data_IF_974759115821
#
_entry.id   IF_974759115821
#
_cell.length_a   1.000
_cell.length_b   1.000
_cell.length_c   1.000
_cell.angle_alpha   90.00
_cell.angle_beta   90.00
_cell.angle_gamma   90.00
#
_symmetry.space_group_name_H-M   'P 1'
#
loop_
_entity.id
_entity.type
_entity.pdbx_description
1 polymer ?
#
# COMPACT_ATOMS: atom_id res chain seq x y z
N UNK A 1 0.52 53.82 -25.38
CA UNK A 1 1.32 54.19 -24.37
C UNK A 1 0.79 55.24 -23.30
N UNK A 2 0.44 54.46 -22.04
CA UNK A 2 -0.44 55.31 -21.39
C UNK A 2 0.00 54.75 -19.93
N UNK A 3 0.21 55.70 -18.98
CA UNK A 3 1.05 55.59 -18.04
C UNK A 3 0.77 54.51 -16.59
N UNK A 4 1.91 53.68 -16.23
CA UNK A 4 2.57 54.13 -14.85
C UNK A 4 1.53 53.92 -13.82
N UNK A 5 2.13 52.56 -12.80
CA UNK A 5 1.24 52.55 -11.66
C UNK A 5 2.66 51.42 -10.41
N UNK A 6 3.67 52.21 -9.93
CA UNK A 6 4.49 51.84 -9.36
C UNK A 6 3.88 51.16 -7.68
N UNK A 7 3.66 50.36 -6.89
CA UNK A 7 3.96 50.30 -5.78
C UNK A 7 4.44 48.63 -5.46
N UNK A 8 5.27 48.66 -4.47
CA UNK A 8 6.08 48.08 -3.39
C UNK A 8 5.73 48.43 -2.34
N UNK A 9 6.00 47.96 -1.22
CA UNK A 9 5.96 46.46 -0.69
C UNK A 9 5.10 46.38 0.59
N UNK A 10 5.08 45.30 0.92
CA UNK A 10 4.92 44.94 2.29
C UNK A 10 4.61 43.32 3.34
N UNK A 11 5.46 42.52 3.06
CA UNK A 11 5.36 41.86 4.98
C UNK A 11 4.34 41.24 5.02
N UNK A 12 4.35 39.76 4.86
CA UNK A 12 4.08 39.03 6.19
C UNK A 12 4.47 37.97 6.27
N UNK A 13 5.59 37.76 6.55
CA UNK A 13 6.06 36.82 7.88
C UNK A 13 5.63 34.95 7.76
N UNK A 14 5.99 34.49 7.21
CA UNK A 14 5.87 33.06 7.14
C UNK A 14 7.22 32.50 7.56
N UNK A 15 7.44 31.89 8.44
CA UNK A 15 8.37 31.86 9.32
C UNK A 15 9.04 30.50 8.54
N UNK A 16 10.39 30.46 8.59
CA UNK A 16 10.91 29.04 8.15
C UNK A 16 11.28 27.97 9.28
N UNK A 17 10.95 27.20 9.15
CA UNK A 17 11.06 26.18 10.44
C UNK A 17 11.78 24.80 9.32
N UNK A 18 12.96 24.16 9.65
CA UNK A 18 14.12 23.30 9.11
C UNK A 18 13.45 21.93 9.00
N UNK A 19 13.17 21.33 8.22
CA UNK A 19 13.73 19.84 7.68
C UNK A 19 13.17 18.69 8.67
N UNK A 20 12.12 18.00 8.56
CA UNK A 20 11.78 17.01 8.91
C UNK A 20 11.51 16.32 7.92
N UNK A 21 12.26 14.69 7.73
CA UNK A 21 12.60 13.57 7.18
C UNK A 21 11.19 12.82 6.77
N UNK A 22 9.68 13.11 5.70
CA UNK A 22 9.11 12.20 5.35
C UNK A 22 9.81 10.89 4.59
N UNK A 23 9.76 10.40 5.32
CA UNK A 23 10.28 8.85 4.53
C UNK A 23 8.75 8.73 3.31
N UNK A 24 9.35 9.00 1.84
CA UNK A 24 8.13 8.80 1.01
C UNK A 24 8.37 7.33 1.18
N UNK A 25 6.71 7.45 1.78
CA UNK A 25 6.32 6.11 1.51
C UNK A 25 6.23 5.19 0.07
N UNK A 26 6.87 4.61 -0.06
CA UNK A 26 7.05 4.00 -1.64
C UNK A 26 5.46 3.82 -1.93
N UNK A 27 5.09 4.71 -2.80
CA UNK A 27 3.78 5.03 -2.87
C UNK A 27 4.00 4.23 -4.58
N UNK A 28 4.43 3.15 -4.86
CA UNK A 28 4.37 2.28 -6.28
C UNK A 28 2.64 2.80 -6.26
N UNK A 29 2.53 3.55 -7.53
CA UNK A 29 1.72 3.69 -8.16
C UNK A 29 0.39 2.28 -7.94
N UNK A 30 -0.37 2.39 -7.31
CA UNK A 30 -1.33 0.82 -7.21
C UNK A 30 -1.61 1.12 -8.51
N UNK A 31 -1.03 -0.32 -9.13
CA UNK A 31 -1.53 -0.20 -10.69
C UNK A 31 -3.02 -1.04 -10.62
N UNK A 32 -3.80 -0.30 -11.30
CA UNK A 32 -5.18 -0.57 -11.09
C UNK A 32 -5.29 -1.13 -12.02
N UNK A 33 -5.46 -2.69 -12.05
CA UNK A 33 -5.86 -3.72 -13.26
C UNK A 33 -7.01 -3.14 -14.13
N UNK A 34 -6.12 -2.85 -15.51
CA UNK A 34 -6.90 -2.48 -16.51
C UNK A 34 -8.40 -3.17 -16.81
N UNK A 35 -8.56 -4.54 -16.41
CA UNK A 35 -9.37 -5.09 -16.73
C UNK A 35 -10.27 -5.70 -14.58
N UNK A 36 -11.66 -5.32 -15.42
CA UNK A 36 -12.11 -5.58 -13.93
C UNK A 36 -12.22 -6.96 -13.06
N UNK A 37 -12.50 -6.92 -12.15
CA UNK A 37 -11.80 -8.14 -11.31
C UNK A 37 -12.85 -8.33 -10.21
N UNK A 38 -13.25 -9.58 -9.86
CA UNK A 38 -14.02 -10.17 -8.93
C UNK A 38 -13.64 -10.62 -7.36
N UNK A 39 -13.93 -9.91 -6.36
CA UNK A 39 -13.01 -10.54 -5.75
C UNK A 39 -14.00 -11.85 -4.75
N UNK A 40 -12.92 -12.92 -4.32
CA UNK A 40 -13.46 -14.27 -3.73
C UNK A 40 -13.01 -14.54 -2.58
N UNK A 41 -13.80 -14.89 -1.46
CA UNK A 41 -13.32 -15.60 -0.25
C UNK A 41 -12.56 -17.36 -0.97
N UNK A 42 -11.23 -16.86 -0.84
CA UNK A 42 -10.37 -18.74 -0.78
C UNK A 42 -10.94 -19.31 0.41
N UNK A 43 -11.07 -19.19 1.39
CA UNK A 43 -11.41 -19.85 2.61
C UNK A 43 -12.98 -19.25 2.91
N UNK A 44 -13.84 -20.52 2.89
CA UNK A 44 -14.99 -19.90 2.97
C UNK A 44 -15.93 -19.40 4.33
N UNK A 45 -16.35 -18.12 4.83
CA UNK A 45 -16.61 -17.25 5.61
C UNK A 45 -15.28 -16.80 6.69
N UNK A 46 -14.11 -16.71 5.88
CA UNK A 46 -12.90 -16.18 6.44
C UNK A 46 -12.80 -14.72 5.40
N UNK A 47 -13.09 -13.40 5.64
CA UNK A 47 -13.64 -12.60 4.87
C UNK A 47 -12.44 -11.58 4.44
N UNK A 48 -11.22 -12.17 5.37
CA UNK A 48 -9.72 -11.22 5.52
C UNK A 48 -8.93 -12.44 4.72
N UNK A 49 -9.84 -13.66 3.83
CA UNK A 49 -8.80 -14.54 3.30
C UNK A 49 -9.67 -14.56 1.54
N UNK A 50 -9.88 -13.54 0.89
CA UNK A 50 -10.21 -13.18 -0.29
C UNK A 50 -8.58 -12.60 -1.36
N UNK A 51 -9.49 -13.29 -2.09
CA UNK A 51 -8.45 -12.71 -3.61
C UNK A 51 -9.16 -12.53 -4.77
N UNK A 52 -8.51 -12.04 -5.93
CA UNK A 52 -9.09 -11.01 -6.99
C UNK A 52 -8.50 -12.09 -8.35
N UNK A 53 -10.46 -12.61 -9.26
CA UNK A 53 -9.73 -12.90 -10.40
C UNK A 53 -10.86 -12.27 -11.45
N UNK A 54 -9.81 -12.31 -12.84
CA UNK A 54 -10.45 -11.72 -13.99
C UNK A 54 -12.15 -12.28 -14.06
N UNK A 55 -12.94 -10.80 -14.08
CA UNK A 55 -13.96 -10.85 -14.61
C UNK A 55 -14.82 -11.52 -15.97
N UNK A 56 -14.08 -11.51 -16.92
CA UNK A 56 -14.32 -11.70 -17.88
C UNK A 56 -14.42 -13.14 -18.05
N UNK A 57 -13.83 -14.14 -17.26
CA UNK A 57 -13.40 -15.42 -17.62
C UNK A 57 -14.60 -16.31 -17.44
N UNK A 58 -14.43 -17.04 -18.32
CA UNK A 58 -15.23 -18.53 -18.48
C UNK A 58 -15.92 -18.98 -16.84
N UNK A 59 -17.36 -19.02 -16.80
CA UNK A 59 -17.48 -19.41 -15.64
C UNK A 59 -17.02 -21.38 -14.86
N UNK A 60 -16.86 -22.24 -15.91
CA UNK A 60 -16.24 -23.67 -15.80
C UNK A 60 -14.68 -22.94 -15.71
N UNK A 61 -14.17 -22.08 -16.15
CA UNK A 61 -12.95 -21.65 -15.82
C UNK A 61 -12.76 -20.79 -14.57
N UNK A 62 -13.67 -19.88 -13.72
CA UNK A 62 -13.93 -19.48 -12.50
C UNK A 62 -13.98 -20.23 -11.46
N UNK A 63 -14.73 -21.38 -11.52
CA UNK A 63 -15.02 -22.57 -10.71
C UNK A 63 -13.75 -23.31 -10.36
N UNK A 64 -12.80 -24.09 -11.76
CA UNK A 64 -12.16 -24.92 -11.55
C UNK A 64 -10.57 -23.92 -10.94
N UNK A 65 -10.73 -22.39 -11.29
CA UNK A 65 -9.40 -21.59 -10.50
C UNK A 65 -9.67 -21.52 -8.81
N UNK A 66 -11.12 -21.33 -8.38
CA UNK A 66 -11.53 -20.60 -7.46
C UNK A 66 -11.35 -22.22 -6.95
N UNK A 67 -11.56 -23.42 -7.48
CA UNK A 67 -11.25 -24.63 -6.45
C UNK A 67 -9.80 -24.83 -6.24
N UNK A 68 -9.35 -24.69 -7.29
CA UNK A 68 -7.45 -24.52 -7.08
C UNK A 68 -7.27 -23.63 -6.02
N UNK A 69 -7.18 -22.57 -5.84
CA UNK A 69 -7.27 -21.64 -5.16
C UNK A 69 -7.85 -21.92 -3.63
N UNK A 70 -8.38 -22.55 -3.41
CA UNK A 70 -9.39 -23.07 -2.35
C UNK A 70 -8.32 -24.42 -2.07
N UNK A 71 -8.26 -25.35 -2.52
CA UNK A 71 -7.14 -26.60 -2.43
C UNK A 71 -5.88 -26.34 -1.93
N UNK A 72 -5.33 -25.04 -2.43
CA UNK A 72 -4.13 -24.65 -1.97
C UNK A 72 -4.36 -23.13 -0.95
N UNK A 73 -5.15 -22.76 -0.10
CA UNK A 73 -5.27 -21.98 0.71
C UNK A 73 -4.41 -21.77 2.10
N UNK A 74 -3.91 -22.89 2.25
CA UNK A 74 -2.28 -23.01 3.04
C UNK A 74 -1.08 -22.34 2.79
N UNK A 75 -1.09 -22.91 1.20
CA UNK A 75 -0.03 -21.88 0.59
C UNK A 75 0.45 -20.36 0.68
N UNK A 76 -1.11 -19.49 1.06
CA UNK A 76 -0.77 -18.19 1.30
C UNK A 76 -0.70 -18.01 2.60
N UNK A 77 0.46 -16.72 2.63
CA UNK A 77 0.30 -16.21 4.02
C UNK A 77 -0.37 -14.86 4.26
N UNK A 78 -1.74 -15.08 4.53
CA UNK A 78 -2.83 -14.00 4.79
C UNK A 78 -2.34 -13.21 6.00
N UNK A 79 -1.45 -13.70 6.77
CA UNK A 79 -0.78 -12.96 7.52
C UNK A 79 0.49 -13.02 7.90
N UNK A 80 1.58 -12.18 8.45
CA UNK A 80 2.97 -12.16 8.58
C UNK A 80 3.09 -13.39 9.32
N UNK A 81 2.23 -13.84 10.13
CA UNK A 81 2.95 -15.41 10.89
C UNK A 81 2.13 -16.48 10.62
N UNK A 82 1.58 -16.37 9.16
CA UNK A 82 1.94 -17.42 8.76
C UNK A 82 2.88 -17.73 7.81
N UNK A 83 4.04 -16.95 7.52
CA UNK A 83 5.38 -17.03 6.78
C UNK A 83 6.07 -17.75 7.72
N UNK A 84 5.99 -19.17 8.34
CA UNK A 84 7.07 -19.66 9.50
C UNK A 84 8.04 -20.52 8.62
N UNK A 85 8.80 -19.62 7.51
CA UNK A 85 10.20 -20.23 7.26
C UNK A 85 10.92 -18.86 6.94
N UNK A 86 10.29 -17.64 7.52
CA UNK A 86 11.42 -16.36 7.76
C UNK A 86 11.90 -16.12 9.05
N UNK A 87 12.86 -16.27 9.54
CA UNK A 87 12.92 -15.43 10.71
C UNK A 87 12.96 -13.99 10.74
N UNK A 88 11.80 -13.32 11.62
CA UNK A 88 11.44 -12.32 11.49
C UNK A 88 12.71 -11.50 12.17
N UNK A 89 13.84 -11.52 12.34
CA UNK A 89 15.09 -10.83 12.54
C UNK A 89 15.73 -10.92 10.91
N UNK A 90 15.58 -11.62 10.08
CA UNK A 90 15.74 -11.31 9.29
C UNK A 90 15.06 -10.16 8.25
N UNK A 91 13.77 -9.97 8.57
CA UNK A 91 12.59 -8.86 7.38
C UNK A 91 12.64 -7.74 8.33
N UNK A 92 12.99 -8.03 9.62
CA UNK A 92 12.92 -6.58 10.92
C UNK A 92 13.98 -5.96 10.40
N UNK A 93 13.85 -4.87 9.94
CA UNK A 93 14.88 -3.76 9.90
C UNK A 93 14.54 -2.35 11.06
N UNK A 94 15.55 -2.94 11.98
CA UNK A 94 15.75 -2.15 13.28
C UNK A 94 15.65 -0.29 12.92
N UNK A 95 14.67 0.29 13.57
CA UNK A 95 15.47 2.18 13.17
C UNK A 95 16.12 2.12 14.48
N UNK A 96 17.17 2.59 14.75
CA UNK A 96 18.27 3.42 15.26
C UNK A 96 17.96 4.74 15.63
N UNK A 97 16.55 5.18 16.64
CA UNK A 97 16.07 6.06 16.97
C UNK A 97 16.37 6.39 18.16
N UNK A 98 17.65 7.48 18.21
CA UNK A 98 17.81 8.02 19.01
C UNK A 98 16.85 8.54 20.72
N UNK A 99 16.57 8.37 21.55
CA UNK A 99 15.76 9.04 22.48
C UNK A 99 16.19 10.58 22.89
N UNK A 100 16.95 10.59 22.57
CA UNK A 100 17.05 12.27 22.91
C UNK A 100 17.21 13.08 22.22
N UNK A 101 16.52 12.72 20.86
CA UNK A 101 16.34 14.05 19.72
C UNK A 101 14.66 14.61 19.78
N UNK A 102 13.74 13.89 21.09
CA UNK A 102 12.32 14.96 21.74
C UNK A 102 12.79 15.33 22.77
N UNK A 103 13.39 16.38 22.75
CA UNK A 103 13.23 17.02 24.26
C UNK A 103 12.89 18.71 23.21
#
# INVERSE_FOLDING_TARGET
>A
MDEDHQEVPSSKKGKETVAEGALKEIETPAKVPTEELLNIEVVPGSPDKTTRIGSHLREETKEEIIACLRCNADIFAWTPQDLEGIDPKVITHHLNIDPASNQ
#
